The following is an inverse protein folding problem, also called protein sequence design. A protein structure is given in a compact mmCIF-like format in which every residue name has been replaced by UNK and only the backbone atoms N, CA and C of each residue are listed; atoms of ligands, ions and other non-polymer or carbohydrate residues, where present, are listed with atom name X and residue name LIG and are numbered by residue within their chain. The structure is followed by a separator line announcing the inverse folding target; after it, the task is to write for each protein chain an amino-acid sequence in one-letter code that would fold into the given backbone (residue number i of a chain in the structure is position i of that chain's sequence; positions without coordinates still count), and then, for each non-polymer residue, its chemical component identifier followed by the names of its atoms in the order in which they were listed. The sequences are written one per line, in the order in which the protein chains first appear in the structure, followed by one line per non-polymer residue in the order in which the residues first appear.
data_IF_540286435487
#
_entry.id   IF_540286435487
#
_cell.length_a   1.000
_cell.length_b   1.000
_cell.length_c   1.000
_cell.angle_alpha   90.00
_cell.angle_beta   90.00
_cell.angle_gamma   90.00
#
_symmetry.space_group_name_H-M   'P 1'
#
loop_
_entity.id
_entity.type
_entity.pdbx_description
1 polymer ?
#
# COMPACT_ATOMS: atom_id res chain seq x y z
N UNK A 1 -12.66 7.14 -22.44
CA UNK A 1 -12.64 8.29 -21.53
C UNK A 1 -11.55 9.59 -22.47
N UNK A 2 -10.77 9.55 -23.74
CA UNK A 2 -10.17 10.47 -24.26
C UNK A 2 -11.73 11.21 -24.53
N UNK A 3 -12.66 11.15 -24.92
CA UNK A 3 -13.68 11.86 -25.16
C UNK A 3 -13.99 13.36 -23.93
N UNK A 4 -13.67 12.68 -22.59
CA UNK A 4 -13.82 13.14 -21.28
C UNK A 4 -12.69 14.31 -21.12
N UNK A 5 -11.11 13.72 -21.46
CA UNK A 5 -10.29 14.68 -21.12
C UNK A 5 -9.90 15.80 -22.18
N UNK A 6 -10.67 15.56 -23.82
CA UNK A 6 -11.06 16.85 -24.59
C UNK A 6 -12.29 18.10 -24.29
N UNK A 7 -13.32 17.36 -23.47
CA UNK A 7 -14.15 18.42 -22.58
C UNK A 7 -13.64 18.97 -21.89
N UNK A 8 -13.17 18.31 -20.55
CA UNK A 8 -12.16 19.29 -19.53
C UNK A 8 -11.62 20.28 -20.09
N UNK A 9 -10.57 20.02 -20.83
CA UNK A 9 -9.57 21.21 -21.88
C UNK A 9 -10.40 21.99 -22.17
N UNK A 10 -11.44 21.57 -22.83
CA UNK A 10 -12.08 22.79 -23.76
C UNK A 10 -12.77 23.70 -22.60
N UNK A 11 -13.47 22.92 -21.72
CA UNK A 11 -14.06 23.98 -20.55
C UNK A 11 -13.12 24.76 -20.04
N UNK A 12 -12.01 24.13 -19.73
CA UNK A 12 -10.83 24.93 -18.84
C UNK A 12 -10.75 26.17 -19.78
N UNK A 13 -10.00 26.03 -20.80
CA UNK A 13 -9.43 27.10 -21.70
C UNK A 13 -10.65 28.22 -22.11
N UNK A 14 -12.13 27.67 -22.18
CA UNK A 14 -13.18 28.36 -22.47
C UNK A 14 -13.50 29.67 -21.68
N UNK A 15 -13.00 29.11 -19.82
CA UNK A 15 -12.55 30.58 -18.97
C UNK A 15 -11.41 30.70 -18.77
N UNK A 16 -10.42 30.47 -19.80
CA UNK A 16 -9.34 31.30 -19.49
C UNK A 16 -8.44 30.56 -18.42
N UNK A 17 -8.62 29.79 -17.97
CA UNK A 17 -7.87 29.07 -17.05
C UNK A 17 -6.64 28.51 -17.44
N UNK A 18 -5.45 28.67 -16.58
CA UNK A 18 -4.73 27.74 -17.07
C UNK A 18 -4.23 26.51 -15.85
N UNK A 19 -3.82 25.61 -15.98
CA UNK A 19 -3.62 24.21 -15.20
C UNK A 19 -3.15 24.65 -14.18
N UNK A 20 -2.31 25.35 -13.95
CA UNK A 20 -1.81 25.92 -12.61
C UNK A 20 -2.78 26.44 -11.57
N UNK A 21 -3.43 27.47 -12.30
CA UNK A 21 -5.00 28.03 -11.42
C UNK A 21 -6.15 27.01 -11.44
N UNK A 22 -6.16 25.98 -12.37
CA UNK A 22 -6.94 25.22 -12.15
C UNK A 22 -7.18 24.16 -10.43
N UNK A 23 -5.67 23.94 -10.68
CA UNK A 23 -5.53 22.73 -9.74
C UNK A 23 -4.86 23.26 -8.68
N UNK A 24 -4.89 24.44 -8.53
CA UNK A 24 -4.51 25.56 -7.21
C UNK A 24 -3.70 24.33 -6.41
N UNK A 25 -3.68 24.23 -5.26
CA UNK A 25 -2.47 23.82 -3.81
C UNK A 25 -2.37 22.19 -4.54
N UNK A 26 -2.93 21.83 -5.20
CA UNK A 26 -2.55 20.44 -5.77
C UNK A 26 -2.66 19.27 -5.03
N UNK A 27 -4.17 19.75 -3.99
CA UNK A 27 -4.24 18.79 -2.95
C UNK A 27 -5.15 17.37 -3.79
N UNK A 28 -6.07 17.52 -4.23
CA UNK A 28 -6.71 16.62 -4.97
C UNK A 28 -6.58 16.75 -6.73
N UNK A 29 -5.57 17.35 -7.19
CA UNK A 29 -5.66 16.95 -8.06
C UNK A 29 -4.26 17.62 -8.62
N UNK A 30 -3.16 17.07 -9.30
CA UNK A 30 -1.67 17.81 -9.59
C UNK A 30 -1.78 18.40 -11.22
N UNK A 31 -0.93 18.81 -11.28
CA UNK A 31 -1.19 19.59 -12.85
C UNK A 31 -0.50 18.82 -14.10
N UNK A 32 0.20 17.56 -13.53
CA UNK A 32 0.40 16.30 -14.40
C UNK A 32 -0.48 15.31 -14.16
N UNK A 33 -1.50 15.13 -13.30
CA UNK A 33 -2.33 14.60 -13.56
C UNK A 33 -3.68 15.21 -14.39
N UNK A 34 -3.99 16.17 -14.23
CA UNK A 34 -4.65 16.99 -15.42
C UNK A 34 -4.31 17.09 -16.61
N UNK A 35 -2.91 16.96 -16.85
CA UNK A 35 -2.34 17.19 -18.22
C UNK A 35 -2.47 15.55 -19.29
N UNK A 36 -2.20 14.34 -17.93
CA UNK A 36 -2.58 13.06 -18.67
C UNK A 36 -4.21 13.08 -18.80
N UNK A 37 -5.11 13.67 -18.00
CA UNK A 37 -6.65 13.45 -18.14
C UNK A 37 -7.00 14.19 -19.60
N UNK A 38 -6.39 15.58 -19.57
CA UNK A 38 -6.66 16.19 -20.59
C UNK A 38 -6.29 15.16 -21.98
N UNK A 39 -5.22 14.58 -21.73
CA UNK A 39 -4.24 13.97 -23.12
C UNK A 39 -5.54 12.53 -23.44
N UNK A 40 -6.29 12.65 -22.42
CA UNK A 40 -7.06 11.19 -22.79
C UNK A 40 -6.03 10.03 -22.55
N UNK A 41 -4.64 9.95 -21.81
CA UNK A 41 -3.87 9.19 -21.39
C UNK A 41 -4.62 8.42 -20.30
N UNK A 42 -5.22 8.94 -19.45
CA UNK A 42 -5.43 8.28 -18.43
C UNK A 42 -6.86 8.31 -18.10
N UNK A 43 -7.34 7.52 -17.05
CA UNK A 43 -8.74 7.58 -16.51
C UNK A 43 -8.68 8.35 -14.87
N UNK A 44 -9.32 9.15 -14.91
CA UNK A 44 -9.31 10.41 -13.68
C UNK A 44 -10.40 9.63 -12.58
N UNK A 45 -9.55 9.62 -11.23
CA UNK A 45 -10.64 9.05 -10.44
C UNK A 45 -12.01 9.91 -9.82
N UNK A 46 -13.08 9.02 -8.93
CA UNK A 46 -14.00 10.31 -8.64
C UNK A 46 -13.71 11.06 -7.78
N UNK A 47 -12.28 11.21 -7.12
CA UNK A 47 -12.39 12.51 -6.13
C UNK A 47 -11.79 13.38 -7.16
N UNK A 48 -10.99 13.57 -8.42
CA UNK A 48 -10.62 13.82 -9.01
C UNK A 48 -11.78 14.56 -10.14
N UNK A 49 -12.43 13.94 -10.44
CA UNK A 49 -13.86 14.22 -11.47
C UNK A 49 -14.40 14.95 -10.28
N UNK A 50 -14.77 14.56 -9.52
CA UNK A 50 -15.24 15.80 -8.31
C UNK A 50 -15.35 17.04 -8.69
N UNK A 51 -13.76 16.79 -8.20
CA UNK A 51 -12.67 18.29 -8.47
C UNK A 51 -13.24 18.94 -9.15
N UNK A 52 -13.11 18.61 -10.60
CA UNK A 52 -13.27 18.72 -11.93
C UNK A 52 -13.86 19.39 -11.96
N UNK A 53 -15.50 18.97 -11.22
CA UNK A 53 -16.82 19.25 -11.95
C UNK A 53 -17.26 20.39 -10.52
N UNK A 54 -16.50 20.79 -10.02
CA UNK A 54 -16.50 21.73 -8.84
C UNK A 54 -16.28 22.84 -9.55
N UNK A 55 -14.97 22.50 -10.55
CA UNK A 55 -14.22 24.04 -10.84
C UNK A 55 -14.39 24.62 -12.00
N UNK A 56 -15.09 23.48 -12.54
CA UNK A 56 -15.92 23.97 -14.01
C UNK A 56 -17.63 24.15 -13.67
N UNK A 57 -17.90 24.10 -12.35
CA UNK A 57 -19.34 24.47 -11.98
C UNK A 57 -20.02 23.39 -12.35
N UNK A 58 -19.88 22.38 -12.65
CA UNK A 58 -20.78 21.43 -13.25
C UNK A 58 -20.98 20.37 -12.06
N UNK A 59 -21.83 19.44 -12.37
CA UNK A 59 -22.32 18.24 -11.95
C UNK A 59 -21.39 17.19 -12.32
N UNK A 60 -21.38 16.21 -11.53
CA UNK A 60 -20.51 14.98 -12.09
C UNK A 60 -21.04 14.06 -13.62
N UNK A 61 -22.54 14.40 -13.38
CA UNK A 61 -23.21 13.53 -14.09
C UNK A 61 -23.46 14.35 -15.52
N UNK A 62 -23.31 15.50 -15.56
CA UNK A 62 -23.15 16.81 -16.89
C UNK A 62 -21.92 16.36 -17.32
N UNK A 63 -20.66 16.38 -16.72
CA UNK A 63 -19.27 15.91 -16.99
C UNK A 63 -18.72 15.08 -17.56
N UNK A 64 -19.44 13.44 -16.69
CA UNK A 64 -19.05 12.40 -17.25
C UNK A 64 -20.19 11.80 -18.67
N UNK A 65 -20.83 12.18 -18.77
CA UNK A 65 -21.98 12.36 -19.79
C UNK A 65 -22.94 11.21 -19.13
N UNK A 66 -23.40 10.59 -17.85
CA UNK A 66 -24.02 9.68 -17.39
C UNK A 66 -23.51 8.24 -17.23
N UNK A 67 -21.81 8.23 -17.48
CA UNK A 67 -21.09 7.28 -17.74
C UNK A 67 -20.89 6.73 -16.20
N UNK A 68 -20.78 4.92 -15.94
CA UNK A 68 -20.97 4.37 -14.19
C UNK A 68 -19.54 4.88 -13.99
N UNK A 69 -19.34 5.73 -13.35
CA UNK A 69 -17.71 5.94 -12.30
C UNK A 69 -17.67 4.34 -11.00
N UNK A 70 -18.35 3.63 -11.40
CA UNK A 70 -18.18 2.62 -9.78
C UNK A 70 -17.49 1.78 -10.66
N UNK A 71 -16.95 0.86 -10.01
CA UNK A 71 -15.68 0.06 -10.26
C UNK A 71 -16.64 -1.36 -10.22
N UNK A 72 -16.24 -2.15 -11.17
CA UNK A 72 -16.80 -3.58 -11.47
C UNK A 72 -16.49 -4.38 -9.83
N UNK A 73 -17.96 -4.76 -9.75
CA UNK A 73 -18.29 -5.51 -8.15
C UNK A 73 -17.27 -6.79 -8.34
N UNK A 74 -16.68 -7.26 -9.47
CA UNK A 74 -15.92 -8.64 -9.72
C UNK A 74 -14.43 -7.76 -9.35
N UNK A 75 -14.08 -6.89 -10.14
CA UNK A 75 -12.69 -5.90 -9.78
C UNK A 75 -12.42 -6.16 -8.00
N UNK A 76 -13.79 -5.55 -7.43
CA UNK A 76 -13.74 -4.86 -5.88
C UNK A 76 -13.44 -6.43 -5.33
N UNK A 77 -14.06 -7.55 -5.22
CA UNK A 77 -13.77 -8.92 -5.05
C UNK A 77 -12.26 -9.51 -5.18
N UNK A 78 -12.24 -9.40 -6.61
CA UNK A 78 -10.40 -9.21 -6.54
C UNK A 78 -9.69 -8.81 -6.05
N UNK A 79 -9.42 -7.81 -5.51
CA UNK A 79 -9.28 -6.48 -4.97
C UNK A 79 -9.07 -7.21 -3.48
N UNK A 80 -10.30 -7.52 -3.02
CA UNK A 80 -9.76 -7.69 -1.66
C UNK A 80 -9.20 -8.81 -1.31
N UNK A 81 -9.55 -9.94 -2.10
CA UNK A 81 -8.61 -11.32 -2.07
C UNK A 81 -7.20 -10.94 -2.18
N UNK A 82 -6.86 -10.22 -3.68
CA UNK A 82 -5.17 -10.25 -3.36
C UNK A 82 -5.00 -9.18 -2.04
N UNK A 83 -5.54 -8.64 -0.98
CA UNK A 83 -5.12 -8.00 0.11
C UNK A 83 -5.60 -8.37 1.25
N UNK A 84 -6.09 -9.56 1.26
CA UNK A 84 -6.81 -10.09 2.29
C UNK A 84 -5.78 -11.61 2.34
N UNK A 85 -5.54 -12.30 1.38
CA UNK A 85 -5.25 -13.94 1.57
C UNK A 85 -3.42 -13.53 1.41
N UNK A 86 -2.95 -13.78 2.88
CA UNK A 86 -1.73 -14.41 3.36
C UNK A 86 -1.11 -15.08 2.39
N UNK A 87 -0.10 -15.49 1.43
CA UNK A 87 0.54 -16.07 0.63
C UNK A 87 1.56 -17.01 1.65
N UNK A 88 2.40 -16.29 2.61
CA UNK A 88 3.53 -16.72 3.37
C UNK A 88 4.54 -17.72 2.82
N UNK A 89 5.01 -17.21 1.28
CA UNK A 89 5.90 -17.61 0.64
C UNK A 89 5.50 -19.33 -0.19
N UNK A 90 4.23 -20.03 0.13
CA UNK A 90 3.37 -20.67 -0.11
C UNK A 90 3.29 -20.87 -1.83
N UNK A 91 4.16 -21.59 -2.94
CA UNK A 91 3.95 -21.65 -4.26
C UNK A 91 2.92 -21.85 -4.93
N UNK A 92 2.03 -22.42 -4.15
CA UNK A 92 0.49 -22.94 -5.04
C UNK A 92 -0.36 -21.66 -4.01
N UNK A 93 -0.34 -20.77 -3.39
CA UNK A 93 -0.93 -19.41 -2.89
C UNK A 93 -0.33 -18.46 -4.43
N UNK A 94 0.75 -18.53 -4.20
CA UNK A 94 1.52 -17.33 -5.42
C UNK A 94 1.14 -17.73 -6.21
N UNK A 95 1.25 -18.70 -6.97
CA UNK A 95 0.55 -19.06 -8.50
C UNK A 95 -1.53 -18.89 -8.42
N UNK A 96 -2.16 -18.57 -7.20
CA UNK A 96 -2.77 -18.36 -7.65
C UNK A 96 -3.34 -17.38 -7.30
N UNK A 97 -2.50 -16.55 -7.11
CA UNK A 97 -2.43 -15.07 -7.14
C UNK A 97 -1.82 -13.92 -8.51
N UNK A 98 -1.16 -14.93 -9.05
CA UNK A 98 -0.96 -14.69 -10.43
C UNK A 98 -2.32 -14.44 -11.29
N UNK A 99 -2.31 -15.72 -11.09
CA UNK A 99 -4.12 -15.67 -11.81
C UNK A 99 -4.83 -14.95 -11.61
N UNK A 100 -5.30 -14.08 -10.34
CA UNK A 100 -5.88 -13.35 -10.12
C UNK A 100 -5.22 -11.33 -10.91
N UNK A 101 -4.25 -11.61 -10.97
CA UNK A 101 -3.46 -10.79 -11.99
C UNK A 101 -3.68 -10.29 -12.86
N UNK A 102 -3.63 -11.79 -13.41
CA UNK A 102 -3.50 -11.90 -15.22
C UNK A 102 -5.29 -11.63 -15.35
N UNK A 103 -6.10 -11.93 -14.68
CA UNK A 103 -7.40 -11.88 -14.82
C UNK A 103 -7.76 -10.34 -14.50
N UNK A 104 -7.49 -9.48 -14.12
CA UNK A 104 -7.80 -8.27 -13.45
C UNK A 104 -6.88 -7.18 -14.89
N UNK A 105 -5.59 -7.94 -15.05
CA UNK A 105 -5.26 -7.48 -16.67
C UNK A 105 -5.79 -7.44 -17.59
N UNK A 106 -6.54 -8.33 -18.01
CA UNK A 106 -7.06 -8.95 -18.93
C UNK A 106 -8.80 -8.48 -19.24
N UNK A 107 -8.84 -8.52 -17.94
CA UNK A 107 -10.83 -7.68 -17.85
C UNK A 107 -10.53 -6.06 -17.85
N UNK A 108 -10.10 -5.84 -16.45
CA UNK A 108 -10.43 -4.74 -15.84
C UNK A 108 -9.34 -3.41 -16.08
N UNK A 109 -8.43 -4.01 -16.26
CA UNK A 109 -7.27 -3.07 -16.11
C UNK A 109 -7.21 -1.60 -16.80
N UNK A 110 -7.89 -1.75 -18.27
CA UNK A 110 -7.73 -0.50 -19.58
C UNK A 110 -9.01 0.31 -18.70
N UNK A 111 -10.01 -0.16 -17.51
CA UNK A 111 -11.45 0.53 -17.11
C UNK A 111 -10.66 1.13 -16.10
N UNK A 112 -9.45 0.68 -15.41
CA UNK A 112 -9.42 1.50 -13.80
C UNK A 112 -8.94 2.55 -13.77
N UNK A 113 -9.38 3.69 -13.06
CA UNK A 113 -8.74 4.81 -12.41
C UNK A 113 -6.61 4.56 -12.54
N UNK A 114 -6.28 5.59 -12.65
CA UNK A 114 -4.63 5.94 -12.93
C UNK A 114 -4.20 5.37 -11.29
N UNK A 115 -4.71 5.95 -10.37
CA UNK A 115 -4.46 5.47 -9.02
C UNK A 115 -4.61 3.76 -8.52
N UNK A 116 -5.94 3.30 -9.29
CA UNK A 116 -5.91 1.68 -8.60
C UNK A 116 -5.12 0.91 -10.15
N UNK A 117 -4.84 1.21 -11.14
CA UNK A 117 -3.84 1.28 -12.50
C UNK A 117 -2.38 1.04 -11.29
N UNK A 118 -2.08 2.37 -10.90
CA UNK A 118 -0.76 1.84 -10.23
C UNK A 118 -0.87 1.37 -8.88
N UNK A 119 -1.73 0.99 -8.20
CA UNK A 119 -2.03 -0.02 -6.82
C UNK A 119 -1.61 -1.39 -7.93
N UNK A 120 -2.30 -1.84 -8.39
CA UNK A 120 -2.10 -2.84 -9.32
C UNK A 120 -0.99 -3.30 -9.77
N UNK A 121 -0.10 -2.39 -10.54
CA UNK A 121 0.98 -2.76 -11.09
C UNK A 121 2.40 -2.91 -10.12
N UNK A 122 2.38 -2.03 -9.22
CA UNK A 122 3.14 -2.09 -7.50
C UNK A 122 2.90 -3.24 -7.17
N UNK A 123 1.65 -3.82 -6.70
CA UNK A 123 1.65 -5.04 -5.99
C UNK A 123 1.97 -6.55 -6.83
N UNK A 124 2.14 -6.35 -8.44
CA UNK A 124 2.49 -7.11 -9.02
C UNK A 124 3.94 -7.31 -9.05
N UNK A 125 4.67 -6.23 -9.03
CA UNK A 125 5.87 -6.01 -9.44
C UNK A 125 6.43 -6.49 -7.96
N UNK A 126 5.70 -6.08 -6.58
CA UNK A 126 5.88 -6.56 -5.07
C UNK A 126 6.52 -8.32 -5.13
N UNK A 127 5.32 -8.72 -6.38
CA UNK A 127 6.03 -10.51 -6.47
C UNK A 127 7.02 -10.62 -7.41
N UNK A 128 6.79 -9.89 -8.08
CA UNK A 128 8.08 -10.46 -9.08
C UNK A 128 9.40 -10.60 -8.73
N UNK A 129 9.94 -10.26 -7.63
CA UNK A 129 11.12 -9.98 -7.05
C UNK A 129 12.02 -8.92 -8.34
N UNK A 130 11.93 -8.97 -9.35
CA UNK A 130 12.31 -8.00 -10.90
C UNK A 130 11.95 -6.97 -10.51
N UNK A 131 12.35 -6.23 -9.58
CA UNK A 131 12.79 -4.13 -9.86
C UNK A 131 13.70 -3.99 -10.60
N UNK A 132 13.87 -5.07 -12.04
CA UNK A 132 15.55 -5.41 -12.21
C UNK A 132 15.14 -4.12 -13.70
N UNK A 133 15.45 -3.14 -13.65
CA UNK A 133 15.75 -2.58 -14.98
C UNK A 133 14.28 -1.75 -15.94
N UNK A 134 13.42 -1.20 -15.09
CA UNK A 134 12.38 -0.17 -15.67
C UNK A 134 12.35 1.05 -14.72
N UNK A 135 13.74 1.56 -14.78
CA UNK A 135 13.88 3.09 -14.51
C UNK A 135 13.48 3.90 -14.74
N UNK A 136 11.95 3.71 -15.35
CA UNK A 136 10.90 4.85 -15.48
C UNK A 136 9.41 4.41 -14.98
N UNK A 137 9.58 3.53 -13.83
CA UNK A 137 8.34 2.99 -13.22
C UNK A 137 7.74 4.38 -12.29
N UNK A 138 6.83 5.51 -13.23
CA UNK A 138 5.95 6.24 -12.50
C UNK A 138 6.58 7.01 -11.49
N UNK A 139 7.83 7.07 -11.10
CA UNK A 139 7.89 8.38 -10.18
C UNK A 139 7.85 9.17 -10.18
N UNK A 140 7.34 9.89 -11.43
CA UNK A 140 6.66 11.24 -11.24
C UNK A 140 4.81 10.99 -10.75
N UNK A 141 4.55 9.70 -10.90
CA UNK A 141 3.02 9.69 -10.50
C UNK A 141 3.14 9.50 -8.97
N UNK A 142 3.96 8.70 -8.84
CA UNK A 142 4.32 7.86 -7.29
C UNK A 142 4.41 9.08 -6.57
N UNK A 143 5.50 9.93 -6.39
CA UNK A 143 5.87 11.31 -6.11
C UNK A 143 4.30 12.37 -6.29
N UNK A 144 3.65 12.87 -7.05
CA UNK A 144 2.47 13.63 -7.05
C UNK A 144 0.86 12.78 -6.25
N UNK A 145 1.04 11.58 -5.99
CA UNK A 145 0.28 10.86 -5.12
C UNK A 145 0.78 10.77 -3.80
N UNK A 146 1.90 10.88 -3.52
CA UNK A 146 2.95 11.17 -2.20
C UNK A 146 2.60 12.42 -1.93
N UNK A 147 2.96 13.48 -2.64
CA UNK A 147 2.35 14.85 -1.92
C UNK A 147 1.42 14.70 -1.30
N UNK A 148 0.01 14.59 -2.08
CA UNK A 148 -1.39 14.62 -2.22
C UNK A 148 -1.69 13.99 -0.82
N UNK A 149 -1.29 12.30 -0.94
CA UNK A 149 -1.54 11.28 0.81
C UNK A 149 -1.01 12.02 1.61
N UNK A 150 0.69 12.98 1.55
CA UNK A 150 0.99 13.38 2.69
C UNK A 150 0.40 14.95 3.39
N UNK A 151 -0.85 15.48 2.21
CA UNK A 151 -1.66 16.66 2.88
C UNK A 151 -2.74 15.89 3.63
N UNK A 152 -3.11 15.01 3.44
CA UNK A 152 -4.56 14.54 3.70
C UNK A 152 -4.30 14.19 5.19
N UNK A 153 -5.42 14.09 6.31
CA UNK A 153 -5.77 14.43 7.77
C UNK A 153 -6.23 12.82 8.21
N UNK A 154 -7.21 12.29 7.09
CA UNK A 154 -7.61 11.01 6.96
C UNK A 154 -6.99 9.84 6.12
N UNK A 155 -6.55 8.85 5.81
CA UNK A 155 -6.24 7.90 5.11
C UNK A 155 -7.09 6.34 4.64
N UNK A 156 -7.35 6.45 3.35
CA UNK A 156 -8.38 5.39 2.49
C UNK A 156 -7.44 4.27 2.57
N UNK A 157 -8.14 2.81 2.32
CA UNK A 157 -7.31 1.58 1.92
C UNK A 157 -6.62 2.47 1.39
N UNK A 158 -6.71 2.13 0.27
CA UNK A 158 -5.82 2.84 -0.67
C UNK A 158 -4.46 4.21 -0.64
N UNK A 159 -4.67 4.94 0.65
CA UNK A 159 -3.32 5.92 0.81
C UNK A 159 -2.37 4.88 1.35
N UNK A 160 -3.38 3.64 2.60
CA UNK A 160 -2.41 2.77 2.98
C UNK A 160 -1.24 1.89 2.19
N UNK A 161 -1.99 1.39 1.13
CA UNK A 161 -1.45 0.70 -0.04
C UNK A 161 -0.19 1.33 -0.65
N UNK A 162 -0.64 2.77 -0.94
CA UNK A 162 0.59 3.94 -1.40
C UNK A 162 1.60 3.75 -0.24
N UNK A 163 1.60 4.07 0.90
CA UNK A 163 2.66 3.84 1.67
C UNK A 163 3.28 2.45 1.60
N UNK A 164 2.40 1.11 1.76
CA UNK A 164 3.03 0.02 1.66
C UNK A 164 4.10 0.21 0.41
N UNK A 165 3.77 0.54 -1.02
CA UNK A 165 4.22 0.76 -1.77
C UNK A 165 5.26 1.59 -1.82
N UNK A 166 5.50 2.82 -1.28
CA UNK A 166 6.36 3.85 -0.81
C UNK A 166 7.79 3.57 -0.40
N UNK A 167 7.35 2.54 0.63
CA UNK A 167 8.64 1.98 1.37
C UNK A 167 9.33 0.50 1.17
N UNK A 168 8.28 -0.09 0.17
CA UNK A 168 8.88 -1.26 -0.68
C UNK A 168 10.00 -0.10 -1.81
N UNK A 169 9.58 0.62 -2.36
CA UNK A 169 10.35 1.53 -3.21
C UNK A 169 11.82 1.97 -2.29
N UNK A 170 11.33 2.65 -1.14
CA UNK A 170 12.61 3.19 -0.14
C UNK A 170 13.67 1.80 0.02
N UNK A 171 13.29 0.49 -0.07
CA UNK A 171 14.14 -0.52 0.28
C UNK A 171 15.35 -0.93 -1.01
N UNK A 172 14.55 -0.55 -1.94
CA UNK A 172 15.52 -0.64 -3.48
C UNK A 172 16.02 -0.02 -3.05
N UNK A 173 15.67 1.62 -3.15
CA UNK A 173 16.13 2.97 -4.32
C UNK A 173 16.89 3.57 -2.73
N UNK A 174 17.22 2.92 -1.68
CA UNK A 174 17.94 3.67 -0.71
C UNK A 174 19.15 4.39 -0.93
N UNK A 175 19.25 5.83 -0.72
CA UNK A 175 19.86 6.83 -1.24
C UNK A 175 20.24 6.59 -2.48
N UNK A 176 20.05 6.65 -3.41
CA UNK A 176 19.79 6.48 -4.80
C UNK A 176 19.27 7.91 -5.27
N UNK A 177 18.01 8.76 -4.58
CA UNK A 177 17.18 9.46 -4.91
C UNK A 177 16.74 10.35 -3.46
N UNK A 178 16.78 11.70 -3.69
CA UNK A 178 16.26 12.93 -2.69
C UNK A 178 15.00 12.32 -1.71
N UNK A 179 14.07 11.41 -2.58
CA UNK A 179 12.59 10.84 -2.03
C UNK A 179 13.24 9.96 -1.17
N UNK A 180 13.76 9.20 -1.33
CA UNK A 180 14.11 8.37 -0.50
C UNK A 180 14.95 8.38 1.12
N UNK A 181 15.26 9.56 1.62
CA UNK A 181 15.69 9.99 2.58
C UNK A 181 15.46 9.53 4.06
N UNK A 182 16.02 8.93 4.71
CA UNK A 182 15.46 8.10 6.07
C UNK A 182 15.08 9.18 7.31
N UNK A 183 15.13 10.51 6.84
CA UNK A 183 14.21 11.24 7.54
C UNK A 183 12.32 11.42 6.46
N UNK A 184 12.50 11.07 5.66
CA UNK A 184 11.16 11.28 4.77
C UNK A 184 10.26 9.59 5.25
N UNK A 185 11.42 8.53 6.02
CA UNK A 185 10.90 7.52 6.22
C UNK A 185 10.61 7.42 7.79
N UNK A 186 11.18 8.54 8.62
CA UNK A 186 10.69 8.55 9.98
C UNK A 186 9.53 9.60 9.88
N UNK A 187 9.12 10.34 8.75
CA UNK A 187 7.85 11.16 9.26
C UNK A 187 6.79 10.15 8.53
N UNK A 188 6.90 9.49 7.48
CA UNK A 188 5.99 8.36 6.80
C UNK A 188 5.55 7.44 8.16
N UNK A 189 6.51 6.78 8.81
CA UNK A 189 6.25 6.04 9.85
C UNK A 189 5.71 6.69 11.16
N UNK A 190 5.80 7.86 11.17
CA UNK A 190 5.45 8.53 12.50
C UNK A 190 3.67 8.81 12.18
N UNK A 191 3.38 9.55 10.74
CA UNK A 191 2.21 9.10 10.48
C UNK A 191 1.15 7.93 10.48
N UNK A 192 1.85 6.85 10.38
CA UNK A 192 1.20 5.48 10.10
C UNK A 192 0.88 4.84 11.74
N UNK A 193 1.85 5.25 12.41
CA UNK A 193 1.71 5.06 13.60
C UNK A 193 0.78 5.51 14.71
N UNK A 194 0.92 7.15 13.86
CA UNK A 194 0.21 8.33 14.93
C UNK A 194 -1.40 7.39 13.99
N UNK A 195 -1.58 7.67 12.94
CA UNK A 195 -3.20 6.97 12.28
C UNK A 195 -4.10 6.11 12.83
N UNK A 196 -4.89 6.34 12.77
CA UNK A 196 -6.20 5.14 13.52
C UNK A 196 -7.82 5.47 13.18
N UNK A 197 -7.81 4.72 11.32
CA UNK A 197 -8.38 4.92 10.66
C UNK A 197 -9.91 4.38 11.56
N UNK A 198 -10.80 4.64 11.16
CA UNK A 198 -11.92 4.56 11.73
C UNK A 198 -12.80 2.85 11.60
N UNK A 199 -12.50 2.76 9.92
CA UNK A 199 -13.20 1.26 9.10
C UNK A 199 -11.61 0.27 9.38
N UNK A 200 -13.00 -1.02 10.05
CA UNK A 200 -12.06 -2.37 10.41
C UNK A 200 -11.12 -2.88 8.98
N UNK A 201 -11.89 -2.06 7.88
CA UNK A 201 -10.89 -2.72 6.42
C UNK A 201 -9.55 -1.85 6.94
N UNK A 202 -9.50 -0.34 6.78
CA UNK A 202 -8.39 0.03 7.01
C UNK A 202 -7.58 -0.10 8.28
N UNK A 203 -8.18 -0.18 8.86
CA UNK A 203 -6.91 -0.98 10.00
C UNK A 203 -6.55 -2.47 9.84
N UNK A 204 -7.32 -2.82 9.34
CA UNK A 204 -6.12 -4.56 8.54
C UNK A 204 -5.18 -3.66 7.73
N UNK A 205 -5.65 -2.76 6.66
CA UNK A 205 -4.71 -2.86 6.02
C UNK A 205 -3.14 -2.24 6.54
N UNK A 206 -3.65 -0.86 7.47
CA UNK A 206 -2.50 0.16 8.25
C UNK A 206 -1.80 -1.14 8.90
N UNK A 207 -2.39 -2.60 9.45
CA UNK A 207 -1.58 -3.43 10.27
C UNK A 207 -0.67 -4.27 9.23
N UNK A 208 -1.09 -4.40 8.20
CA UNK A 208 -0.46 -5.64 7.05
C UNK A 208 0.72 -4.54 6.77
N UNK A 209 0.64 -3.26 6.12
CA UNK A 209 1.74 -2.07 5.88
C UNK A 209 2.84 -2.65 7.17
N UNK A 210 2.29 -1.82 8.10
CA UNK A 210 3.33 -1.97 9.46
C UNK A 210 3.92 -2.87 9.76
N UNK A 211 3.44 -4.38 9.61
CA UNK A 211 4.07 -5.60 9.50
C UNK A 211 4.90 -6.21 8.45
N UNK A 212 4.70 -5.63 7.11
CA UNK A 212 5.99 -5.44 5.81
C UNK A 212 6.74 -4.95 5.96
N UNK A 213 6.34 -3.39 6.41
CA UNK A 213 7.80 -2.34 6.89
C UNK A 213 9.09 -3.30 7.50
N UNK A 214 8.45 -4.25 8.70
CA UNK A 214 9.56 -4.38 10.09
C UNK A 214 10.71 -5.07 9.44
N UNK A 215 10.88 -5.64 8.62
CA UNK A 215 12.11 -6.13 7.46
C UNK A 215 13.30 -4.81 6.92
N UNK A 216 12.59 -3.73 6.98
CA UNK A 216 12.99 -2.77 6.73
C UNK A 216 13.84 -2.23 8.07
N UNK A 217 12.52 -1.83 9.35
CA UNK A 217 13.27 -1.19 10.59
C UNK A 217 14.11 -1.66 11.21
N UNK A 218 14.26 -3.71 10.47
CA UNK A 218 15.31 -3.97 11.04
C UNK A 218 16.86 -3.62 10.76
N UNK A 219 16.67 -3.57 9.29
CA UNK A 219 17.76 -3.54 7.99
C UNK A 219 17.97 -2.06 8.64
N UNK A 220 17.57 -0.79 9.11
CA UNK A 220 17.61 0.18 9.70
C UNK A 220 18.11 0.61 10.90
N UNK A 221 18.14 -0.79 11.59
CA UNK A 221 17.97 -0.64 13.05
C UNK A 221 17.24 0.30 13.93
N UNK A 222 16.24 0.59 13.60
CA UNK A 222 15.61 1.45 14.06
C UNK A 222 14.60 0.74 15.07
N UNK A 223 14.87 0.84 16.10
CA UNK A 223 14.83 -0.62 17.47
C UNK A 223 13.35 0.14 18.21
N UNK A 224 13.10 1.71 18.49
CA UNK A 224 12.35 2.28 18.87
C UNK A 224 10.64 2.40 17.84
N UNK A 225 10.64 1.90 16.57
CA UNK A 225 9.83 2.07 14.99
C UNK A 225 9.26 0.78 15.72
N UNK A 226 10.07 -0.04 15.93
CA UNK A 226 9.53 -1.39 15.93
C UNK A 226 8.63 -2.04 17.24
N UNK A 227 9.04 -1.59 18.42
CA UNK A 227 8.47 -1.59 19.51
C UNK A 227 7.25 -0.81 19.32
N UNK A 228 7.13 0.22 18.62
CA UNK A 228 5.95 1.39 18.21
C UNK A 228 5.25 0.07 17.18
N UNK A 229 5.31 -0.24 16.32
CA UNK A 229 4.84 -1.27 15.35
C UNK A 229 4.43 -2.56 15.68
N UNK A 230 4.80 -2.75 17.14
CA UNK A 230 4.68 -4.32 17.42
C UNK A 230 3.40 -3.82 18.52
N UNK A 231 3.18 -2.93 19.53
CA UNK A 231 2.19 -2.12 20.38
C UNK A 231 0.79 -1.80 19.21
N UNK A 232 1.55 -0.62 18.07
CA UNK A 232 0.27 -0.65 17.81
C UNK A 232 -0.24 -1.59 16.72
N UNK A 233 0.11 -2.78 15.76
CA UNK A 233 -0.46 -4.36 15.58
C UNK A 233 -1.03 -4.54 16.77
N UNK A 234 -0.55 -4.98 18.11
CA UNK A 234 -1.68 -5.50 18.93
C UNK A 234 -2.68 -4.99 18.97
N UNK A 235 -2.61 -3.70 19.49
CA UNK A 235 -3.81 -2.63 19.62
C UNK A 235 -4.94 -2.85 18.41
N UNK A 236 -4.16 -2.47 16.89
CA UNK A 236 -5.11 -3.09 16.05
C UNK A 236 -5.84 -4.38 15.77
N UNK A 237 -5.43 -5.53 16.14
CA UNK A 237 -6.06 -7.14 15.88
C UNK A 237 -6.77 -7.15 17.13
N UNK A 238 -6.39 -6.60 18.01
CA UNK A 238 -7.34 -6.44 19.01
C UNK A 238 -8.87 -6.11 18.85
N UNK A 239 -8.88 -4.60 18.26
CA UNK A 239 -9.77 -3.84 18.04
C UNK A 239 -10.58 -4.47 16.51
N UNK A 240 -9.95 -5.30 15.67
CA UNK A 240 -10.76 -5.79 14.61
C UNK A 240 -11.33 -7.16 15.06
N UNK A 241 -10.58 -7.62 15.63
CA UNK A 241 -10.86 -8.90 15.99
C UNK A 241 -10.10 -10.53 15.34
N UNK A 242 -8.94 -9.81 14.54
CA UNK A 242 -8.02 -10.51 13.36
C UNK A 242 -7.23 -10.86 14.13
N UNK A 243 -6.96 -12.20 13.83
CA UNK A 243 -5.51 -12.84 14.76
C UNK A 243 -5.04 -13.34 14.18
N UNK A 244 -5.80 -13.92 12.55
CA UNK A 244 -4.49 -14.12 11.35
C UNK A 244 -3.00 -14.11 11.19
N UNK A 245 -2.32 -12.61 11.64
CA UNK A 245 -1.12 -12.02 11.63
C UNK A 245 -0.87 -12.64 12.84
N UNK A 246 -1.36 -12.67 13.73
CA UNK A 246 -0.30 -13.55 15.39
C UNK A 246 0.86 -13.74 15.29
N UNK A 247 0.97 -15.26 14.36
CA UNK A 247 2.14 -15.77 14.10
C UNK A 247 3.63 -14.85 14.18
N UNK A 248 3.15 -14.41 12.70
CA UNK A 248 3.97 -12.86 12.11
C UNK A 248 4.46 -12.00 13.38
N UNK A 249 3.72 -11.74 14.19
CA UNK A 249 3.88 -10.87 15.06
C UNK A 249 4.55 -11.15 16.26
N UNK A 250 4.24 -12.53 16.48
CA UNK A 250 5.52 -13.23 17.62
C UNK A 250 6.33 -13.44 17.44
N UNK A 251 6.62 -14.00 15.74
CA UNK A 251 8.39 -14.10 15.08
C UNK A 251 8.90 -12.55 14.82
N UNK A 252 8.14 -11.45 14.94
CA UNK A 252 9.13 -10.14 15.01
C UNK A 252 9.11 -9.94 16.62
N UNK A 253 8.68 -9.75 17.41
CA UNK A 253 8.94 -10.30 19.07
C UNK A 253 10.04 -10.65 19.30
N UNK A 254 9.87 -12.14 18.95
CA UNK A 254 11.27 -12.74 19.22
C UNK A 254 12.27 -12.29 18.26
N UNK A 255 12.85 -11.32 17.32
CA UNK A 255 13.42 -11.18 16.98
C UNK A 255 14.41 -10.20 17.32
N UNK A 256 13.41 -9.33 17.74
CA UNK A 256 13.39 -7.82 18.76
C UNK A 256 14.14 -8.12 19.88
N UNK A 257 13.33 -9.65 20.47
CA UNK A 257 14.32 -9.71 22.14
C UNK A 257 15.68 -10.31 22.04
N UNK A 258 15.61 -11.11 20.81
CA UNK A 258 17.07 -11.85 20.30
C UNK A 258 18.25 -10.60 19.77
N UNK A 259 17.64 -10.34 19.15
CA UNK A 259 18.71 -8.76 18.42
C UNK A 259 19.00 -7.79 19.36
N UNK A 260 17.69 -7.24 20.17
CA UNK A 260 18.23 -6.14 20.30
C UNK A 260 18.02 -5.65 22.54
N UNK A 261 17.46 -6.65 22.66
CA UNK A 261 17.44 -7.30 23.98
C UNK A 261 18.54 -8.27 24.79
N UNK A 262 18.77 -9.11 23.90
CA UNK A 262 19.47 -10.11 23.90
C UNK A 262 19.03 -11.45 25.01
N UNK A 263 17.91 -11.27 25.28
CA UNK A 263 16.80 -12.00 26.32
C UNK A 263 16.09 -13.26 25.76
N UNK A 264 17.24 -14.23 25.60
CA UNK A 264 16.80 -15.96 24.96
C UNK A 264 15.82 -16.39 25.56
N UNK A 265 15.07 -15.84 26.78
CA UNK A 265 14.00 -16.86 27.64
C UNK A 265 13.09 -16.13 27.15
N UNK A 266 12.85 -14.55 26.81
CA UNK A 266 11.32 -14.38 26.18
C UNK A 266 11.28 -14.42 24.68
N UNK A 267 12.27 -14.43 24.04
CA UNK A 267 12.72 -14.88 22.62
C UNK A 267 11.60 -16.12 22.86
N UNK A 268 12.21 -17.31 23.11
CA UNK A 268 11.83 -18.50 23.04
C UNK A 268 10.12 -18.35 23.42
N UNK A 269 9.66 -17.75 24.98
CA UNK A 269 8.29 -17.85 25.08
C UNK A 269 7.31 -17.19 23.47
N UNK A 270 7.85 -15.96 23.04
CA UNK A 270 7.47 -15.50 21.83
C UNK A 270 7.42 -16.33 20.25
N UNK A 271 8.12 -17.53 20.08
CA UNK A 271 8.41 -18.39 19.42
C UNK A 271 6.89 -19.73 20.09
N UNK A 272 7.49 -20.12 20.86
CA UNK A 272 6.03 -21.07 21.53
C UNK A 272 5.05 -20.68 21.29
N UNK A 273 4.51 -18.89 21.21
CA UNK A 273 3.42 -18.60 20.88
C UNK A 273 2.82 -18.64 19.50
N UNK A 274 3.55 -17.97 18.98
CA UNK A 274 4.13 -18.54 17.67
C UNK A 274 3.35 -19.63 16.82
N UNK A 275 3.95 -20.48 17.03
CA UNK A 275 4.10 -22.39 16.80
C UNK A 275 2.10 -22.55 17.48
N UNK A 276 2.11 -22.17 18.44
CA UNK A 276 0.53 -22.28 19.01
C UNK A 276 -0.26 -22.10 18.22
N UNK A 277 -0.57 -20.24 17.72
CA UNK A 277 -0.37 -19.89 16.65
C UNK A 277 -1.23 -20.55 15.16
N UNK A 278 0.22 -21.15 14.98
CA UNK A 278 -0.26 -21.40 13.68
C UNK A 278 -0.57 -22.68 13.84
N UNK A 279 -0.45 -23.66 14.79
CA UNK A 279 -1.02 -24.75 15.05
C UNK A 279 -2.78 -24.39 14.84
N UNK A 280 -3.24 -23.88 15.58
CA UNK A 280 -4.77 -22.77 16.10
C UNK A 280 -5.35 -22.87 14.73
N UNK A 281 -4.48 -22.39 13.83
CA UNK A 281 -4.72 -21.86 11.93
C UNK A 281 -5.26 -22.81 11.40
N UNK A 282 -4.21 -23.98 11.42
CA UNK A 282 -4.10 -25.34 10.80
C UNK A 282 -2.78 -25.19 9.77
N UNK A 283 -2.54 -24.29 9.71
CA UNK A 283 -1.22 -23.32 8.48
C UNK A 283 0.21 -24.88 8.79
N UNK A 284 0.00 -25.54 8.48
CA UNK A 284 1.45 -26.82 8.73
C UNK A 284 2.07 -26.20 7.51
N UNK A 285 2.29 -25.11 6.48
CA UNK A 285 3.36 -24.88 5.90
C UNK A 285 4.25 -23.41 6.96
N UNK A 286 3.05 -22.61 7.49
CA UNK A 286 3.76 -21.87 8.26
C UNK A 286 4.31 -22.25 9.81
N UNK A 287 3.90 -23.64 10.37
CA UNK A 287 4.94 -23.91 11.41
C UNK A 287 6.01 -24.29 11.10
N UNK A 288 6.12 -24.85 9.97
CA UNK A 288 7.35 -25.77 9.26
C UNK A 288 8.54 -24.37 8.73
N UNK A 289 8.27 -23.22 8.23
CA UNK A 289 8.69 -21.82 8.09
C UNK A 289 9.01 -21.44 9.37
N UNK A 290 8.17 -20.94 10.40
CA UNK A 290 8.87 -20.41 11.64
C UNK A 290 9.79 -21.22 12.67
N UNK A 291 9.52 -22.92 12.37
CA UNK A 291 10.32 -23.48 12.81
C UNK A 291 11.84 -23.71 12.38
N UNK A 292 11.99 -23.47 11.02
CA UNK A 292 13.03 -23.19 10.48
C UNK A 292 14.00 -21.85 10.46
N UNK A 293 12.80 -20.68 10.74
CA UNK A 293 13.67 -19.63 11.51
C UNK A 293 14.23 -19.27 12.36
N UNK A 294 13.54 -20.19 13.15
CA UNK A 294 14.50 -19.96 14.69
C UNK A 294 15.38 -20.96 14.96
N UNK A 295 15.67 -21.84 14.22
CA UNK A 295 17.24 -22.32 14.20
C UNK A 295 17.56 -22.03 13.88
N UNK A 296 17.44 -21.20 12.37
CA UNK A 296 18.77 -20.27 11.91
C UNK A 296 19.10 -18.95 12.95
N UNK A 297 17.89 -18.72 13.48
CA UNK A 297 18.24 -17.06 14.29
C UNK A 297 18.90 -17.63 15.62
N UNK A 298 18.64 -18.64 16.33
CA UNK A 298 19.16 -19.42 17.03
C UNK A 298 20.93 -19.52 16.66
N UNK A 299 21.17 -20.59 15.80
CA UNK A 299 22.62 -20.61 14.92
C UNK A 299 23.23 -19.48 14.68
N UNK A 300 22.80 -18.46 14.79
CA UNK A 300 23.46 -17.37 14.32
C UNK A 300 23.64 -15.93 15.77
N UNK A 301 23.09 -16.31 16.96
CA UNK A 301 23.05 -15.64 18.00
C UNK A 301 24.06 -16.49 18.94
N UNK A 302 24.55 -17.90 18.83
CA UNK A 302 25.13 -18.66 19.97
C UNK A 302 26.36 -18.76 18.91
#
# INVERSE_FOLDING_TARGET
MKKLGIKVRQLREDRGLTREEFCGDESELSVRQLARIEGGNNNPNVVSIKYIANRLGMTVGELVDGQDLSLSADYLELKQKLLRIPTYGDQARLKEREQYFTSIYERFYDQLPEDEQLIIDCLQSKLDVHFSDNDSFGLGILQDYFEQTFKKSTYTVNDFVFFDLYLVCFAYKKNQEHFYEEEQYDLVMAKLLNSNPPLAEEKFQLNNVLLNNIKLAFGLEKWDIIENIVSKSNQLMTEIHDFQKRPILSLIEWKYQLYAKQDTALATQSYQNAILFAKLIGDDYLEKQLSQEWQSDIDNVL
#
